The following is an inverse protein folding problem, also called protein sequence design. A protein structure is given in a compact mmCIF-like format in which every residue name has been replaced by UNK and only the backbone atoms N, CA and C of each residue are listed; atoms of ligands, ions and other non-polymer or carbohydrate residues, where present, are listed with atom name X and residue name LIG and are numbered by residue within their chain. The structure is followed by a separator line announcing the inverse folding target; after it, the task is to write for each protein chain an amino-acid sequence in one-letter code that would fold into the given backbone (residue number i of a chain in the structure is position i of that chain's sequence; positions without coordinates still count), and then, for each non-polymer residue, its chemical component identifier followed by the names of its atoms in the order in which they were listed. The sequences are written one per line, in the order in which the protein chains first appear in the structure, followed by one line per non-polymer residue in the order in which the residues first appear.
data_IF_366173841400
#
_entry.id   IF_366173841400
#
_cell.length_a   1.000
_cell.length_b   1.000
_cell.length_c   1.000
_cell.angle_alpha   90.00
_cell.angle_beta   90.00
_cell.angle_gamma   90.00
#
_symmetry.space_group_name_H-M   'P 1'
#
loop_
_entity.id
_entity.type
_entity.pdbx_description
1 polymer ?
#
# COMPACT_ATOMS: atom_id res chain seq x y z
N UNK A 1 15.67 -13.79 20.18
CA UNK A 1 15.46 -13.32 18.82
C UNK A 1 14.53 -14.30 17.69
N UNK A 2 13.45 -14.16 17.25
CA UNK A 2 12.29 -14.56 16.97
C UNK A 2 12.33 -14.50 15.69
N UNK A 3 12.97 -15.07 14.57
CA UNK A 3 12.73 -14.78 13.15
C UNK A 3 11.32 -14.74 12.51
N UNK A 4 11.36 -13.69 11.13
CA UNK A 4 10.19 -14.18 11.10
C UNK A 4 10.39 -13.65 9.57
N UNK A 5 9.17 -14.31 8.54
CA UNK A 5 8.73 -13.63 7.50
C UNK A 5 7.41 -13.17 7.26
N UNK A 6 7.25 -12.04 6.04
CA UNK A 6 5.98 -11.29 6.18
C UNK A 6 5.52 -11.63 4.80
N UNK A 7 5.21 -12.60 3.90
CA UNK A 7 4.48 -12.82 3.06
C UNK A 7 3.46 -12.28 2.29
N UNK A 8 3.33 -11.61 1.02
CA UNK A 8 2.52 -10.95 0.83
C UNK A 8 1.09 -11.79 0.25
N UNK A 9 0.14 -10.78 0.92
CA UNK A 9 -1.00 -11.94 0.57
C UNK A 9 -1.90 -11.07 -0.53
N UNK A 10 -1.97 -11.66 -1.62
CA UNK A 10 -3.23 -10.48 -2.95
C UNK A 10 -3.95 -11.56 -3.29
N UNK A 11 -5.39 -11.21 -2.53
CA UNK A 11 -6.87 -11.52 -3.51
C UNK A 11 -6.86 -11.40 -4.68
N UNK A 12 -7.07 -11.64 -5.81
CA UNK A 12 -7.29 -11.89 -7.07
C UNK A 12 -6.08 -11.28 -7.78
N UNK A 13 -4.72 -11.73 -7.39
CA UNK A 13 -3.82 -11.22 -7.91
C UNK A 13 -3.39 -11.33 -9.28
N UNK A 14 -4.00 -12.73 -10.11
CA UNK A 14 -4.17 -13.00 -11.51
C UNK A 14 -4.75 -11.68 -12.29
N UNK A 15 -5.15 -9.97 -11.47
CA UNK A 15 -5.87 -9.43 -12.37
C UNK A 15 -4.90 -8.17 -12.51
N UNK A 16 -3.65 -8.20 -12.02
CA UNK A 16 -2.62 -7.60 -11.74
C UNK A 16 -1.39 -7.81 -13.23
N UNK A 17 -1.40 -8.47 -14.03
CA UNK A 17 -0.62 -9.15 -15.21
C UNK A 17 -0.99 -8.53 -16.46
N UNK A 18 -0.09 -7.94 -16.69
CA UNK A 18 -0.19 -6.71 -17.87
C UNK A 18 -1.00 -5.67 -17.80
N UNK A 19 -1.51 -5.29 -16.95
CA UNK A 19 -2.10 -3.95 -16.22
C UNK A 19 -1.26 -2.98 -16.01
N UNK A 20 -1.84 -1.36 -16.19
CA UNK A 20 -1.16 -0.03 -15.83
C UNK A 20 -1.73 0.11 -14.86
N UNK A 21 -0.75 -0.14 -13.35
CA UNK A 21 -1.85 -0.20 -11.93
C UNK A 21 -1.28 1.10 -11.34
N UNK A 22 -2.34 1.65 -10.89
CA UNK A 22 -1.65 2.45 -9.61
C UNK A 22 -1.82 2.19 -8.54
N UNK A 23 -0.75 2.36 -7.68
CA UNK A 23 -0.59 1.83 -6.18
C UNK A 23 -0.34 2.74 -5.35
N UNK A 24 -1.37 2.53 -4.53
CA UNK A 24 -1.55 3.26 -3.35
C UNK A 24 -0.87 3.08 -2.04
N UNK A 25 0.04 3.40 -1.11
CA UNK A 25 0.90 3.16 -0.29
C UNK A 25 0.48 4.16 1.14
N UNK A 26 1.32 3.52 2.21
CA UNK A 26 1.03 3.71 3.12
C UNK A 26 2.20 5.28 3.52
N UNK A 27 1.86 6.64 3.51
CA UNK A 27 2.53 7.61 3.65
C UNK A 27 3.91 7.40 4.33
N UNK A 28 3.77 7.40 5.77
CA UNK A 28 4.49 7.31 6.57
C UNK A 28 5.76 6.69 6.01
N UNK A 29 5.76 5.55 5.23
CA UNK A 29 6.53 4.43 5.23
C UNK A 29 7.15 5.15 3.78
N UNK A 30 6.73 5.88 3.31
CA UNK A 30 7.45 6.84 2.04
C UNK A 30 8.08 8.05 2.23
N UNK A 31 7.59 8.50 3.61
CA UNK A 31 7.60 10.25 3.75
C UNK A 31 9.02 10.14 4.87
N UNK A 32 8.85 8.88 5.83
CA UNK A 32 9.99 8.91 7.27
C UNK A 32 10.72 7.37 7.33
N UNK A 33 10.10 6.27 6.28
CA UNK A 33 10.75 5.02 6.39
C UNK A 33 11.96 5.33 5.45
N UNK A 34 12.89 4.73 5.62
CA UNK A 34 14.07 4.49 4.40
C UNK A 34 14.19 3.64 3.27
N UNK A 35 12.64 3.00 3.15
CA UNK A 35 11.97 2.09 1.99
C UNK A 35 11.82 2.92 0.90
N UNK A 36 12.76 2.74 -0.45
CA UNK A 36 12.12 3.47 -1.08
C UNK A 36 11.26 2.86 -1.87
N UNK A 37 10.68 1.41 -1.55
CA UNK A 37 9.39 1.21 -2.55
C UNK A 37 8.65 0.22 -1.49
N UNK A 38 7.44 0.33 -1.31
CA UNK A 38 6.43 -0.46 -0.33
C UNK A 38 5.86 -2.06 -1.07
N UNK A 39 4.96 -2.81 -0.21
CA UNK A 39 4.17 -3.64 -0.58
C UNK A 39 3.26 -4.15 -1.59
N UNK A 40 3.23 -2.77 -2.26
CA UNK A 40 2.37 -2.58 -3.21
C UNK A 40 3.35 -2.73 -4.86
N UNK A 41 4.24 -1.75 -4.65
CA UNK A 41 5.65 -2.16 -5.58
C UNK A 41 5.48 -3.59 -5.44
N UNK A 42 5.84 -4.28 -4.26
CA UNK A 42 6.59 -5.46 -4.75
C UNK A 42 5.77 -6.25 -5.23
N UNK A 43 4.12 -6.08 -4.89
CA UNK A 43 2.94 -6.96 -5.53
C UNK A 43 2.74 -6.87 -7.19
N UNK A 44 2.88 -5.26 -7.40
CA UNK A 44 2.90 -4.92 -9.03
C UNK A 44 3.81 -5.43 -9.94
N UNK A 45 5.13 -5.93 -9.85
CA UNK A 45 6.16 -6.83 -10.27
C UNK A 45 6.04 -7.76 -9.71
N UNK A 46 5.69 -8.89 -8.63
CA UNK A 46 6.00 -10.13 -8.88
C UNK A 46 4.70 -11.05 -9.21
N UNK A 47 3.18 -10.11 -9.72
CA UNK A 47 2.46 -10.19 -10.69
C UNK A 47 2.48 -9.76 -11.81
N UNK A 48 3.38 -9.34 -12.07
CA UNK A 48 3.73 -9.05 -14.08
C UNK A 48 2.31 -7.57 -14.05
N UNK A 49 2.71 -6.79 -13.47
CA UNK A 49 1.84 -5.18 -14.16
C UNK A 49 2.84 -5.33 -15.30
N UNK A 50 2.24 -4.21 -15.69
CA UNK A 50 2.76 -3.87 -17.14
C UNK A 50 3.88 -2.41 -17.28
N UNK A 51 3.03 -1.71 -15.89
CA UNK A 51 3.44 -0.65 -15.61
C UNK A 51 3.46 0.30 -14.18
N UNK A 52 4.00 1.12 -13.77
CA UNK A 52 3.49 1.77 -12.17
C UNK A 52 3.18 3.15 -13.01
N UNK A 53 1.62 3.46 -12.89
CA UNK A 53 1.65 4.95 -13.62
C UNK A 53 1.87 5.79 -12.02
N UNK A 54 2.14 6.53 -12.75
CA UNK A 54 2.70 8.06 -11.81
C UNK A 54 0.97 9.03 -11.40
N UNK A 55 0.99 9.19 -10.26
CA UNK A 55 -0.39 10.33 -10.16
C UNK A 55 0.00 11.54 -10.05
N UNK A 56 1.21 12.12 -9.83
CA UNK A 56 1.69 13.71 -9.49
C UNK A 56 0.94 14.59 -10.57
N UNK A 57 1.01 14.18 -11.64
CA UNK A 57 -0.16 15.47 -12.24
C UNK A 57 -1.59 15.26 -12.50
N UNK A 58 -1.97 14.09 -11.69
CA UNK A 58 -3.48 13.92 -11.62
C UNK A 58 -3.98 14.38 -10.37
N UNK A 59 -2.81 14.96 -9.10
CA UNK A 59 -2.93 15.14 -7.56
C UNK A 59 -3.70 16.28 -7.62
N UNK A 60 -4.34 16.58 -6.78
CA UNK A 60 -5.03 17.35 -6.32
C UNK A 60 -5.52 17.92 -4.78
N UNK A 61 -5.75 19.19 -4.31
CA UNK A 61 -5.58 19.51 -3.02
C UNK A 61 -4.67 19.33 -2.12
N UNK A 62 -4.74 18.68 -1.00
CA UNK A 62 -3.60 18.28 -0.12
C UNK A 62 -2.66 16.95 -0.53
N UNK A 63 -3.12 15.94 -1.57
CA UNK A 63 -2.00 14.89 -2.36
C UNK A 63 -1.39 16.08 -2.96
N UNK A 64 -1.86 16.97 -3.51
CA UNK A 64 -0.57 18.04 -4.57
C UNK A 64 0.72 18.69 -3.46
N UNK A 65 0.04 19.02 -2.80
CA UNK A 65 0.94 19.54 -1.91
C UNK A 65 2.11 18.37 -0.87
N UNK A 66 1.63 17.24 -0.76
CA UNK A 66 2.06 16.26 -0.38
C UNK A 66 3.08 16.00 -1.45
N UNK A 67 3.20 15.80 -2.33
CA UNK A 67 4.11 15.68 -3.26
C UNK A 67 5.30 16.95 -3.63
N UNK A 68 4.90 18.45 -3.18
CA UNK A 68 5.51 19.17 -3.08
C UNK A 68 6.59 19.20 -1.59
N UNK A 69 6.03 18.77 -0.64
CA UNK A 69 6.87 18.82 0.47
C UNK A 69 7.62 17.24 0.48
N UNK A 70 7.03 15.92 -0.09
CA UNK A 70 8.40 14.92 -0.20
C UNK A 70 8.09 14.85 -2.17
N UNK A 71 9.27 15.45 -2.45
CA UNK A 71 9.23 14.78 -3.87
C UNK A 71 10.07 13.35 -4.44
N UNK A 72 10.43 12.93 -3.55
CA UNK A 72 11.00 11.60 -3.45
C UNK A 72 10.49 10.50 -3.20
N UNK A 73 8.97 10.53 -3.10
CA UNK A 73 7.81 9.35 -2.72
C UNK A 73 7.78 8.52 -3.81
N UNK A 74 8.42 8.82 -5.39
CA UNK A 74 8.66 8.45 -7.04
C UNK A 74 7.15 8.58 -7.47
N UNK A 75 6.76 7.21 -7.55
CA UNK A 75 5.61 6.89 -8.48
C UNK A 75 4.32 6.69 -8.20
N UNK A 76 3.93 6.52 -6.39
CA UNK A 76 3.20 6.40 -5.55
C UNK A 76 2.15 7.00 -4.64
N UNK A 77 0.95 7.12 -4.91
CA UNK A 77 0.03 7.50 -4.44
C UNK A 77 0.53 7.64 -2.62
N UNK A 78 0.59 8.50 -1.83
CA UNK A 78 0.48 8.13 -1.00
C UNK A 78 -0.64 8.80 -0.07
N UNK A 79 -1.45 7.54 0.99
CA UNK A 79 -2.28 7.36 1.49
C UNK A 79 -1.94 8.39 2.51
N UNK A 80 -2.30 9.80 2.87
CA UNK A 80 -1.24 10.75 3.68
C UNK A 80 -2.65 11.18 5.17
N UNK A 81 -2.99 10.80 5.79
CA UNK A 81 -4.29 11.97 6.84
C UNK A 81 -5.90 11.44 5.94
N UNK A 82 -6.66 10.61 7.00
CA UNK A 82 -7.94 10.57 7.12
C UNK A 82 -8.97 11.51 7.01
N UNK A 83 -8.50 12.49 7.18
CA UNK A 83 -9.31 13.55 7.59
C UNK A 83 -10.60 13.67 6.13
N UNK A 84 -11.92 14.45 5.97
CA UNK A 84 -12.84 14.38 5.44
C UNK A 84 -12.38 14.56 4.09
N UNK A 85 -11.40 16.15 4.26
CA UNK A 85 -11.13 16.94 3.17
C UNK A 85 -9.93 16.16 2.47
N UNK A 86 -8.84 15.34 2.96
CA UNK A 86 -8.05 14.57 2.25
C UNK A 86 -8.27 13.60 2.00
N UNK A 87 -9.88 12.77 2.11
CA UNK A 87 -10.22 11.88 1.87
C UNK A 87 -10.94 12.00 0.02
N UNK A 88 -11.75 13.19 -0.04
CA UNK A 88 -12.24 13.89 -0.54
C UNK A 88 -11.04 13.92 -1.62
N UNK A 89 -9.75 14.50 -1.46
CA UNK A 89 -9.20 14.70 -2.74
C UNK A 89 -8.11 13.53 -2.74
N UNK A 90 -8.19 12.90 -2.17
CA UNK A 90 -6.93 11.11 -2.22
C UNK A 90 -8.46 10.35 -3.84
N UNK A 91 -10.04 10.55 -3.33
CA UNK A 91 -10.76 10.31 -4.61
C UNK A 91 -10.64 10.75 -5.43
N UNK A 92 -10.75 11.99 -5.46
CA UNK A 92 -10.78 12.90 -6.73
C UNK A 92 -9.57 12.65 -7.27
N UNK A 93 -7.82 12.56 -6.46
CA UNK A 93 -6.65 12.43 -7.33
C UNK A 93 -6.91 10.37 -8.14
N UNK A 94 -6.95 9.88 -7.14
CA UNK A 94 -7.51 8.18 -7.85
C UNK A 94 -8.41 8.39 -8.85
N UNK A 95 -9.51 9.08 -9.07
CA UNK A 95 -10.34 8.89 -10.16
C UNK A 95 -9.86 9.65 -11.65
N UNK A 96 -8.59 10.48 -11.15
CA UNK A 96 -8.17 11.15 -12.30
C UNK A 96 -7.27 10.60 -13.28
N UNK A 97 -6.46 9.62 -12.09
CA UNK A 97 -5.11 9.10 -12.70
C UNK A 97 -5.40 7.81 -13.82
N UNK A 98 -4.50 7.51 -14.98
CA UNK A 98 -5.34 7.01 -16.27
C UNK A 98 -4.35 5.37 -15.79
N UNK A 99 -5.54 4.72 -15.03
CA UNK A 99 -4.82 3.27 -14.79
C UNK A 99 -6.15 2.49 -15.25
N UNK A 100 -5.37 0.91 -15.34
CA UNK A 100 -6.82 -0.02 -15.42
C UNK A 100 -6.97 -0.85 -14.27
N UNK A 101 -5.81 -0.88 -12.92
CA UNK A 101 -6.13 -1.22 -12.02
C UNK A 101 -5.36 -0.47 -10.74
N UNK A 102 -6.10 -0.63 -9.36
CA UNK A 102 -5.46 -0.07 -8.57
C UNK A 102 -5.23 -0.71 -7.42
N UNK A 103 -4.21 -0.92 -6.78
CA UNK A 103 -3.06 -2.04 -5.77
C UNK A 103 -3.26 -0.89 -4.81
N UNK A 104 -4.29 -1.36 -3.57
CA UNK A 104 -4.42 -1.16 -2.15
C UNK A 104 -3.26 -1.77 -1.35
N UNK A 105 -2.14 -0.73 -1.04
CA UNK A 105 -1.07 -1.56 0.09
C UNK A 105 -1.34 -0.60 1.52
N UNK A 106 -1.80 -0.07 2.08
CA UNK A 106 -2.31 0.60 3.03
C UNK A 106 -2.67 -0.34 4.35
N UNK A 107 -2.24 -0.35 5.59
CA UNK A 107 -2.85 -0.62 6.74
C UNK A 107 -3.94 -1.12 6.85
N UNK A 108 -4.84 0.19 6.36
CA UNK A 108 -6.91 -0.19 6.48
C UNK A 108 -6.66 -0.06 5.18
N UNK A 109 -8.07 -0.74 5.42
CA UNK A 109 -9.01 -1.24 4.38
C UNK A 109 -9.69 0.18 3.66
N UNK A 110 -8.92 0.68 2.92
CA UNK A 110 -9.52 1.92 1.83
C UNK A 110 -10.65 1.60 1.09
N UNK A 111 -10.87 0.67 0.60
CA UNK A 111 -12.54 0.21 -0.05
C UNK A 111 -13.12 0.34 1.06
N UNK A 112 -13.07 0.59 2.23
CA UNK A 112 -14.44 0.75 3.33
C UNK A 112 -14.75 2.24 3.15
N UNK A 113 -13.77 3.15 2.92
CA UNK A 113 -13.84 4.49 2.98
C UNK A 113 -14.03 5.52 1.94
N UNK A 114 -13.43 4.61 0.83
CA UNK A 114 -13.28 5.64 -0.49
C UNK A 114 -13.49 4.59 -1.35
N UNK A 115 -14.61 5.29 -2.68
CA UNK A 115 -15.44 4.65 -3.38
C UNK A 115 -14.42 4.87 -4.62
N UNK A 116 -13.99 3.41 -5.08
CA UNK A 116 -13.22 3.83 -6.08
C UNK A 116 -13.95 3.26 -7.58
N UNK A 117 -14.02 4.00 -8.48
CA UNK A 117 -14.53 3.62 -10.10
C UNK A 117 -13.46 2.81 -10.85
N UNK A 118 -12.42 2.29 -10.50
CA UNK A 118 -11.67 1.45 -11.15
C UNK A 118 -11.42 0.51 -10.23
N UNK A 119 -11.34 -1.06 -10.82
CA UNK A 119 -11.54 -2.01 -10.26
C UNK A 119 -9.86 -2.12 -9.37
N UNK A 120 -10.14 -2.83 -8.08
CA UNK A 120 -8.99 -2.44 -7.14
C UNK A 120 -8.80 -4.08 -6.41
N UNK A 121 -7.33 -4.11 -6.13
CA UNK A 121 -7.24 -5.59 -5.23
C UNK A 121 -6.49 -4.74 -4.00
N UNK A 122 -6.44 -6.04 -3.10
CA UNK A 122 -5.84 -5.46 -1.87
C UNK A 122 -4.35 -6.30 -1.62
N UNK A 123 -3.57 -5.88 -1.38
CA UNK A 123 -2.55 -6.52 -0.66
C UNK A 123 -2.28 -6.10 0.90
N UNK A 124 -1.90 -7.40 1.02
CA UNK A 124 -2.13 -7.72 2.72
C UNK A 124 -0.81 -8.11 3.08
N UNK A 125 0.22 -8.29 4.50
CA UNK A 125 0.54 -9.02 5.02
C UNK A 125 0.80 -9.74 6.15
N UNK A 126 1.46 -11.16 6.75
CA UNK A 126 0.95 -11.60 7.81
C UNK A 126 1.95 -11.91 8.25
N UNK A 127 2.39 -11.95 9.62
CA UNK A 127 3.83 -12.18 10.63
C UNK A 127 3.58 -13.90 10.03
N UNK A 128 4.49 -14.27 9.76
CA UNK A 128 4.79 -15.82 9.93
C UNK A 128 6.19 -15.86 10.45
N UNK A 129 5.99 -16.51 11.58
CA UNK A 129 7.33 -16.72 12.75
C UNK A 129 7.79 -18.35 11.92
N UNK A 130 9.30 -18.12 11.56
CA UNK A 130 9.85 -18.86 11.22
C UNK A 130 11.08 -19.63 12.42
N UNK A 131 10.65 -21.21 12.26
CA UNK A 131 11.75 -21.65 13.69
C UNK A 131 10.88 -21.76 14.79
N UNK A 132 11.53 -22.16 16.07
CA UNK A 132 11.60 -22.04 17.15
C UNK A 132 12.75 -21.44 18.00
N UNK A 133 12.04 -20.28 19.03
CA UNK A 133 10.96 -20.39 20.05
C UNK A 133 10.14 -19.37 19.11
N UNK A 134 9.38 -19.68 18.99
CA UNK A 134 7.87 -18.98 18.90
C UNK A 134 7.77 -17.82 19.35
N UNK A 135 6.31 -16.20 19.59
CA UNK A 135 6.22 -15.69 20.35
C UNK A 135 5.57 -16.09 21.37
N UNK A 136 4.72 -17.50 20.98
CA UNK A 136 3.76 -17.97 22.11
C UNK A 136 4.11 -18.90 22.45
N UNK A 137 5.55 -19.33 22.32
CA UNK A 137 6.12 -20.56 23.20
C UNK A 137 7.04 -19.55 24.22
N UNK A 138 7.38 -18.28 24.05
CA UNK A 138 7.77 -17.47 24.63
C UNK A 138 6.72 -16.32 25.57
N UNK A 139 6.02 -16.03 25.48
CA UNK A 139 4.20 -16.05 26.17
C UNK A 139 4.40 -16.87 27.31
N UNK A 140 4.15 -18.24 26.68
CA UNK A 140 3.67 -19.35 27.17
C UNK A 140 4.72 -19.56 28.80
N UNK A 141 6.23 -19.15 28.43
CA UNK A 141 7.54 -19.93 29.46
C UNK A 141 6.63 -18.62 30.06
N UNK A 142 6.80 -17.32 29.46
CA UNK A 142 6.86 -16.10 30.77
C UNK A 142 5.85 -15.61 31.77
N UNK A 143 4.32 -16.46 31.35
CA UNK A 143 3.14 -16.09 31.78
C UNK A 143 2.35 -17.00 32.05
N UNK A 144 3.11 -18.70 32.01
CA UNK A 144 2.04 -19.81 32.92
C UNK A 144 1.88 -19.47 34.09
N UNK A 145 0.28 -19.24 33.94
CA UNK A 145 -0.47 -19.85 35.55
C UNK A 145 0.04 -21.22 35.38
#
# INVERSE_FOLDING_TARGET
VVDAASPLQVKDSEKIRGKRVLVIEDGPTLTHGEMQYGAGVMAAEKYGAAELVDPREYAVGTIADTFKKYPDIGVLLPAMGYGAKQMKDLEATINKVPCDLIIIATPIDLGRIVKFKKPTVRVGYELQVIGKPTLEDILKKKFKK
#
